data_IF_638184310898
#
_entry.id   IF_638184310898
#
_cell.length_a   1.000
_cell.length_b   1.000
_cell.length_c   1.000
_cell.angle_alpha   90.00
_cell.angle_beta   90.00
_cell.angle_gamma   90.00
#
_symmetry.space_group_name_H-M   'P 1'
#
loop_
_entity.id
_entity.type
_entity.pdbx_description
1 polymer ?
#
# COMPACT_ATOMS: atom_id res chain seq x y z
N UNK A 1 49.49 -52.82 59.30
CA UNK A 1 48.50 -52.63 59.55
C UNK A 1 47.97 -50.97 60.06
N UNK A 2 47.60 -50.28 59.47
CA UNK A 2 47.19 -48.78 59.94
C UNK A 2 46.88 -48.50 58.09
N UNK A 3 45.64 -48.45 57.57
CA UNK A 3 45.41 -48.32 56.06
C UNK A 3 44.42 -46.68 57.10
N UNK A 4 44.86 -45.49 56.10
CA UNK A 4 44.74 -44.22 55.96
C UNK A 4 43.62 -44.03 54.71
N UNK A 5 42.46 -44.38 54.81
CA UNK A 5 41.48 -44.46 53.54
C UNK A 5 41.56 -42.85 53.14
N UNK A 6 41.32 -42.38 52.30
CA UNK A 6 41.51 -41.46 51.10
C UNK A 6 40.15 -41.47 50.69
N UNK A 7 39.12 -40.24 50.93
CA UNK A 7 37.76 -40.49 50.82
C UNK A 7 37.85 -40.39 49.08
N UNK A 8 36.45 -41.03 48.57
CA UNK A 8 36.30 -41.13 47.34
C UNK A 8 35.85 -39.70 46.42
N UNK A 9 36.28 -39.21 45.39
CA UNK A 9 35.50 -38.34 44.22
C UNK A 9 34.28 -38.62 44.62
N UNK A 10 33.36 -37.55 44.84
CA UNK A 10 32.31 -36.91 43.74
C UNK A 10 31.77 -37.66 42.19
N UNK A 11 31.30 -38.64 41.75
CA UNK A 11 31.63 -39.05 40.68
C UNK A 11 29.65 -37.70 40.40
N UNK A 12 29.68 -36.35 40.47
CA UNK A 12 28.79 -35.63 39.71
C UNK A 12 27.71 -36.96 38.67
N UNK A 13 26.82 -37.30 39.05
CA UNK A 13 25.94 -37.87 37.56
C UNK A 13 25.50 -36.56 37.01
N UNK A 14 26.47 -36.23 35.52
CA UNK A 14 25.84 -35.17 34.76
C UNK A 14 24.98 -35.48 34.25
N UNK A 15 23.62 -35.34 34.38
CA UNK A 15 22.47 -35.69 33.61
C UNK A 15 22.99 -35.17 32.37
N UNK A 16 22.86 -36.11 31.61
CA UNK A 16 22.83 -35.32 29.98
C UNK A 16 21.40 -34.57 29.56
N UNK A 17 21.07 -33.55 29.98
CA UNK A 17 20.04 -32.53 29.48
C UNK A 17 20.09 -33.02 27.78
N UNK A 18 19.44 -33.58 27.22
CA UNK A 18 18.96 -33.98 25.73
C UNK A 18 18.68 -32.50 25.52
N UNK A 19 19.50 -31.45 24.96
CA UNK A 19 19.00 -30.26 24.71
C UNK A 19 18.36 -31.27 23.42
N UNK A 20 16.79 -30.28 23.31
CA UNK A 20 16.23 -30.29 21.71
C UNK A 20 16.51 -29.75 20.83
N UNK A 21 17.24 -30.73 19.73
CA UNK A 21 18.09 -30.44 18.52
C UNK A 21 17.26 -29.03 18.04
N UNK A 22 18.19 -27.57 18.28
CA UNK A 22 17.97 -26.74 17.65
C UNK A 22 17.76 -26.82 15.86
N UNK A 23 15.84 -26.90 15.89
CA UNK A 23 15.29 -27.11 14.70
C UNK A 23 16.28 -26.60 13.28
N UNK A 24 16.46 -26.93 12.55
CA UNK A 24 17.81 -26.29 11.96
C UNK A 24 16.40 -24.83 11.03
N UNK A 25 15.75 -25.13 10.44
CA UNK A 25 14.80 -24.15 10.06
C UNK A 25 14.48 -22.76 10.84
N UNK A 26 13.99 -23.27 12.39
CA UNK A 26 13.54 -22.19 13.16
C UNK A 26 14.77 -21.35 13.96
N UNK A 27 16.27 -22.02 13.72
CA UNK A 27 17.31 -21.16 13.79
C UNK A 27 17.93 -20.57 13.08
N UNK A 28 18.29 -19.00 13.33
CA UNK A 28 19.16 -17.76 12.24
C UNK A 28 19.69 -18.56 11.19
N UNK A 29 19.48 -18.29 9.95
CA UNK A 29 19.84 -18.79 8.89
C UNK A 29 19.17 -20.38 8.29
N UNK A 30 18.45 -20.57 8.85
CA UNK A 30 17.86 -21.49 8.29
C UNK A 30 16.40 -21.62 7.53
N UNK A 31 16.09 -20.39 7.60
CA UNK A 31 15.13 -20.49 6.49
C UNK A 31 15.34 -18.59 5.90
N UNK A 32 14.45 -18.54 4.56
CA UNK A 32 14.78 -16.90 3.90
C UNK A 32 14.06 -16.17 4.44
N UNK A 33 14.54 -14.83 4.20
CA UNK A 33 13.51 -13.70 4.92
C UNK A 33 12.34 -13.55 3.17
N UNK A 34 11.27 -13.71 3.19
CA UNK A 34 10.58 -13.24 2.42
C UNK A 34 10.04 -11.95 2.53
N UNK A 35 10.32 -10.64 1.87
CA UNK A 35 10.56 -9.58 2.61
C UNK A 35 10.20 -8.59 1.17
N UNK A 36 8.86 -8.38 0.92
CA UNK A 36 7.98 -7.09 0.45
C UNK A 36 7.38 -6.20 1.04
N UNK A 37 7.14 -5.12 1.01
CA UNK A 37 5.75 -4.10 1.84
C UNK A 37 4.49 -4.76 0.20
N UNK A 38 4.64 -4.47 -0.89
CA UNK A 38 4.21 -5.47 -1.79
C UNK A 38 2.80 -6.39 -1.59
N UNK A 39 3.54 -7.66 -1.17
CA UNK A 39 2.69 -9.03 -0.71
C UNK A 39 1.70 -8.53 0.47
N UNK A 40 1.63 -7.35 0.86
CA UNK A 40 0.51 -6.95 1.85
C UNK A 40 -0.54 -7.74 1.00
N UNK A 41 -1.90 -8.41 1.92
CA UNK A 41 -3.42 -8.36 0.90
C UNK A 41 -3.75 -6.88 1.10
N UNK A 42 -3.92 -5.92 1.75
CA UNK A 42 -4.59 -4.58 1.20
C UNK A 42 -3.85 -3.80 0.46
N UNK A 43 -2.84 -4.43 -0.40
CA UNK A 43 -2.37 -3.44 -1.54
C UNK A 43 -2.85 -4.27 -2.93
N UNK A 44 -3.56 -2.66 -3.30
CA UNK A 44 -4.07 -3.20 -4.69
C UNK A 44 -3.18 -2.97 -5.72
N UNK A 45 -3.24 -3.78 -6.44
CA UNK A 45 -1.90 -4.38 -7.82
C UNK A 45 -2.64 -4.34 -9.09
N UNK A 46 -3.92 -3.37 -9.36
CA UNK A 46 -4.44 -3.48 -10.60
C UNK A 46 -3.79 -2.04 -10.90
N UNK A 47 -3.13 -1.40 -10.78
CA UNK A 47 -2.49 -0.38 -11.06
C UNK A 47 -1.00 -0.45 -11.76
N UNK A 48 -0.36 -1.59 -11.05
CA UNK A 48 0.95 -2.92 -11.54
C UNK A 48 0.59 -3.07 -13.04
N UNK A 49 -0.67 -3.27 -13.64
CA UNK A 49 -0.52 -3.92 -14.61
C UNK A 49 -0.41 -3.14 -16.11
N UNK A 50 -0.64 -1.47 -15.39
CA UNK A 50 -0.63 -0.79 -16.37
C UNK A 50 0.84 -0.03 -16.71
N UNK A 51 2.01 -0.43 -15.75
CA UNK A 51 3.16 0.54 -15.73
C UNK A 51 4.17 -0.55 -15.84
N UNK A 52 4.70 -0.72 -16.85
CA UNK A 52 6.17 -1.80 -16.86
C UNK A 52 7.53 -1.17 -16.21
N UNK A 53 7.23 -0.06 -15.11
CA UNK A 53 8.22 0.35 -14.28
C UNK A 53 8.23 -0.49 -12.93
N UNK A 54 7.34 -1.27 -13.01
CA UNK A 54 6.60 -2.09 -11.27
C UNK A 54 6.81 -3.35 -11.59
N UNK A 55 7.66 -4.32 -11.52
CA UNK A 55 7.70 -5.53 -11.67
C UNK A 55 6.72 -6.21 -10.78
N UNK A 56 5.96 -6.33 -11.35
CA UNK A 56 4.98 -7.73 -10.50
C UNK A 56 5.51 -8.46 -9.59
N UNK A 57 4.82 -9.25 -8.53
CA UNK A 57 5.25 -10.19 -7.79
C UNK A 57 4.98 -11.25 -8.33
N UNK A 58 6.01 -11.96 -9.40
CA UNK A 58 6.38 -13.64 -9.81
C UNK A 58 6.82 -14.32 -9.10
N UNK A 59 6.41 -14.98 -8.37
CA UNK A 59 7.13 -16.11 -7.79
C UNK A 59 7.83 -17.68 -8.34
N UNK A 60 7.52 -17.37 -9.51
CA UNK A 60 7.57 -18.57 -10.15
C UNK A 60 9.33 -18.51 -10.23
N UNK A 61 10.29 -17.29 -10.16
CA UNK A 61 11.71 -17.81 -9.96
C UNK A 61 12.21 -18.23 -8.18
N UNK A 62 11.00 -18.02 -7.47
CA UNK A 62 11.44 -18.38 -5.69
C UNK A 62 11.95 -20.01 -6.53
N UNK A 63 13.32 -19.97 -5.21
CA UNK A 63 13.76 -21.53 -4.83
C UNK A 63 13.00 -21.91 -4.30
N UNK A 64 12.77 -23.04 -4.17
CA UNK A 64 12.49 -23.79 -3.16
C UNK A 64 13.35 -23.73 -1.55
N UNK A 65 12.42 -23.91 -0.88
CA UNK A 65 12.73 -23.69 0.82
C UNK A 65 12.37 -23.05 1.80
N UNK A 66 12.56 -22.99 2.94
CA UNK A 66 12.07 -22.46 4.31
C UNK A 66 12.08 -21.21 4.19
N UNK A 67 11.17 -20.30 4.04
CA UNK A 67 10.65 -18.63 4.37
C UNK A 67 10.14 -18.32 5.45
N UNK A 68 10.26 -17.09 5.78
CA UNK A 68 9.55 -16.58 6.99
C UNK A 68 8.98 -15.02 6.09
N UNK A 69 7.94 -14.65 6.38
CA UNK A 69 7.72 -13.90 5.86
C UNK A 69 7.35 -12.00 6.62
N UNK A 70 8.02 -10.97 5.90
CA UNK A 70 8.23 -10.05 6.33
C UNK A 70 7.77 -8.80 5.73
N UNK A 71 6.53 -8.00 6.23
CA UNK A 71 5.86 -6.81 5.78
C UNK A 71 6.41 -5.64 6.96
N UNK A 72 7.05 -4.61 6.09
CA UNK A 72 7.31 -3.61 6.46
C UNK A 72 8.80 -3.82 7.84
N UNK A 73 9.37 -4.90 7.50
CA UNK A 73 10.50 -5.29 9.02
C UNK A 73 9.45 -6.35 9.43
N UNK A 74 8.51 -6.28 9.90
CA UNK A 74 7.36 -6.83 10.81
C UNK A 74 7.10 -8.90 10.12
N UNK A 75 7.06 -9.18 11.31
CA UNK A 75 6.58 -10.58 11.56
C UNK A 75 4.86 -10.78 10.75
N UNK A 76 5.14 -11.48 9.33
CA UNK A 76 3.84 -11.49 8.57
C UNK A 76 3.74 -13.22 8.39
N UNK A 77 2.63 -13.22 8.51
CA UNK A 77 2.11 -14.70 8.32
C UNK A 77 1.15 -15.34 6.54
N UNK A 78 1.05 -15.84 6.12
CA UNK A 78 0.55 -16.26 4.80
C UNK A 78 -1.30 -16.27 5.03
N UNK A 79 -1.59 -15.26 4.67
CA UNK A 79 -3.35 -15.45 5.26
C UNK A 79 -4.33 -16.12 4.62
N UNK A 80 -4.97 -17.11 5.76
CA UNK A 80 -5.65 -17.66 5.98
C UNK A 80 -7.17 -17.50 5.54
N UNK A 81 -6.99 -16.72 4.98
CA UNK A 81 -8.66 -16.13 4.00
C UNK A 81 -8.29 -16.06 2.51
N UNK A 82 -9.68 -16.13 1.73
CA UNK A 82 -8.99 -16.26 0.48
C UNK A 82 -8.93 -14.33 -0.16
N UNK A 83 -8.05 -14.30 -0.23
CA UNK A 83 -6.96 -12.54 -1.34
C UNK A 83 -8.03 -12.45 -2.40
N UNK A 84 -8.51 -11.56 -2.23
CA UNK A 84 -9.07 -11.05 -3.81
C UNK A 84 -8.26 -11.03 -4.87
N UNK A 85 -8.43 -10.72 -6.40
CA UNK A 85 -7.56 -10.77 -7.53
C UNK A 85 -6.99 -9.18 -7.40
N UNK A 86 -5.79 -9.45 -7.85
CA UNK A 86 -5.17 -7.93 -8.11
C UNK A 86 -4.55 -7.16 -6.51
N UNK A 87 -4.34 -8.44 -5.57
CA UNK A 87 -3.31 -8.17 -4.19
C UNK A 87 -1.99 -8.87 -4.42
N UNK A 88 -1.75 -8.18 -3.24
CA UNK A 88 -0.47 -8.79 -2.53
C UNK A 88 1.02 -8.48 -3.80
N UNK A 89 0.66 -7.21 -4.48
CA UNK A 89 1.85 -7.11 -5.71
C UNK A 89 1.33 -8.07 -7.51
N UNK A 90 0.44 -9.07 -7.11
CA UNK A 90 0.51 -10.23 -8.19
C UNK A 90 -1.23 -10.07 -8.68
N UNK A 91 -1.55 -10.59 -9.76
CA UNK A 91 -2.32 -10.76 -10.65
C UNK A 91 -3.27 -12.45 -9.82
N UNK A 92 -2.58 -13.14 -9.45
CA UNK A 92 -3.10 -14.22 -8.94
C UNK A 92 -2.19 -14.31 -7.52
N UNK A 93 -3.02 -13.87 -6.54
CA UNK A 93 -2.52 -13.84 -4.79
C UNK A 93 -2.54 -15.69 -4.38
N UNK A 94 -1.49 -15.87 -3.91
CA UNK A 94 -1.41 -17.17 -3.35
C UNK A 94 -1.41 -16.87 -1.84
N UNK A 95 -2.62 -17.77 -0.89
CA UNK A 95 -2.97 -17.97 0.05
C UNK A 95 -3.23 -19.08 1.30
N UNK A 96 -3.21 -19.49 2.21
CA UNK A 96 -2.90 -20.38 3.07
C UNK A 96 -4.51 -21.27 3.49
N UNK A 97 -4.55 -22.26 2.28
CA UNK A 97 -5.90 -22.65 2.72
C UNK A 97 -5.96 -24.08 3.55
N UNK A 98 -7.00 -23.44 5.02
CA UNK A 98 -6.99 -24.46 5.92
C UNK A 98 -8.80 -24.70 5.42
N UNK A 99 -8.85 -26.32 5.76
CA UNK A 99 -10.27 -26.64 5.45
C UNK A 99 -10.60 -26.69 6.78
N UNK A 100 -12.22 -27.09 6.99
CA UNK A 100 -13.31 -26.96 7.89
C UNK A 100 -12.59 -27.44 9.43
N UNK A 101 -11.72 -28.22 8.96
CA UNK A 101 -11.04 -28.84 10.57
C UNK A 101 -9.92 -29.25 10.57
N UNK A 102 -8.85 -28.22 9.61
CA UNK A 102 -7.46 -28.00 9.98
C UNK A 102 -7.51 -26.73 10.71
N UNK A 103 -6.37 -26.86 11.19
CA UNK A 103 -5.52 -25.81 12.26
C UNK A 103 -4.29 -25.36 11.71
N UNK A 104 -3.31 -24.34 12.27
CA UNK A 104 -2.14 -24.48 11.93
C UNK A 104 -1.35 -24.92 12.84
N UNK A 105 -0.09 -25.63 12.77
CA UNK A 105 0.40 -26.72 13.22
C UNK A 105 0.53 -26.19 15.00
N UNK A 106 0.97 -26.60 16.11
CA UNK A 106 1.34 -26.78 17.07
C UNK A 106 2.83 -26.46 17.13
N UNK A 107 3.20 -25.41 18.49
CA UNK A 107 4.31 -25.09 18.28
C UNK A 107 5.67 -26.24 18.89
N UNK A 108 6.41 -26.56 17.84
CA UNK A 108 7.51 -27.82 16.99
C UNK A 108 7.01 -28.29 16.02
N UNK A 109 5.65 -28.28 16.06
CA UNK A 109 4.95 -29.43 14.58
C UNK A 109 5.52 -28.95 13.45
N UNK A 110 5.31 -29.73 12.42
CA UNK A 110 4.96 -29.45 11.10
C UNK A 110 4.23 -29.98 10.37
N UNK A 111 3.17 -29.30 9.96
CA UNK A 111 2.01 -29.74 9.03
C UNK A 111 2.25 -29.89 7.69
N UNK A 112 1.82 -30.75 6.66
CA UNK A 112 1.30 -30.50 5.02
C UNK A 112 -0.29 -29.65 4.90
N UNK A 113 -0.14 -28.57 4.33
CA UNK A 113 -1.50 -27.88 4.03
C UNK A 113 -1.04 -27.70 2.19
N UNK A 114 -2.20 -26.98 2.14
CA UNK A 114 -2.70 -26.72 1.17
C UNK A 114 -2.69 -24.89 0.48
N UNK A 115 -2.03 -24.15 0.10
CA UNK A 115 -1.55 -23.01 -0.74
C UNK A 115 -2.71 -22.96 -1.96
N UNK A 116 -3.70 -21.77 -1.91
CA UNK A 116 -4.74 -21.66 -2.78
C UNK A 116 -4.52 -20.40 -3.52
N UNK A 117 -4.20 -20.55 -4.90
CA UNK A 117 -4.33 -19.49 -5.88
C UNK A 117 -5.30 -19.32 -6.25
N UNK A 118 -5.84 -17.78 -6.18
CA UNK A 118 -7.14 -17.04 -6.38
C UNK A 118 -7.17 -16.29 -8.14
N UNK A 119 -8.43 -16.79 -8.66
CA UNK A 119 -8.21 -16.61 -10.44
C UNK A 119 -9.79 -16.60 -10.67
N UNK A 120 -10.58 -15.77 -11.33
CA UNK A 120 -11.07 -15.27 -12.28
C UNK A 120 -11.00 -15.73 -13.69
N UNK A 121 -11.79 -16.88 -14.43
CA UNK A 121 -11.62 -16.76 -15.79
C UNK A 121 -13.00 -15.72 -16.92
N UNK A 122 -11.82 -15.35 -17.69
CA UNK A 122 -12.28 -13.70 -18.60
C UNK A 122 -14.10 -13.95 -19.29
N UNK A 123 -14.97 -14.93 -18.42
CA UNK A 123 -16.23 -15.10 -18.99
C UNK A 123 -17.10 -16.22 -17.74
N UNK A 124 -16.20 -16.20 -16.55
CA UNK A 124 -16.95 -16.79 -15.44
C UNK A 124 -17.66 -15.42 -14.62
N UNK A 125 -18.63 -15.44 -14.16
CA UNK A 125 -19.35 -14.38 -12.85
C UNK A 125 -19.07 -15.32 -11.50
N UNK A 126 -18.30 -16.51 -11.25
CA UNK A 126 -17.76 -16.94 -10.03
C UNK A 126 -16.57 -17.27 -10.12
N UNK A 127 -15.68 -16.49 -8.73
CA UNK A 127 -14.43 -15.77 -8.74
C UNK A 127 -13.81 -17.53 -7.94
N UNK A 128 -12.89 -18.19 -8.08
CA UNK A 128 -12.35 -19.47 -7.69
C UNK A 128 -11.13 -18.87 -7.02
N UNK A 129 -11.71 -19.28 -5.56
CA UNK A 129 -10.39 -18.81 -4.60
C UNK A 129 -9.71 -19.59 -4.50
N UNK A 130 -9.80 -21.16 -4.71
CA UNK A 130 -8.72 -21.97 -5.23
C UNK A 130 -8.95 -22.95 -6.28
N UNK A 131 -8.17 -22.18 -7.19
CA UNK A 131 -8.10 -22.26 -8.69
C UNK A 131 -6.89 -23.43 -8.76
N UNK A 132 -5.55 -22.82 -8.35
CA UNK A 132 -4.11 -23.81 -8.13
C UNK A 132 -4.48 -24.05 -6.99
N UNK A 133 -3.98 -25.33 -6.47
CA UNK A 133 -3.29 -26.03 -5.05
C UNK A 133 -1.90 -26.04 -5.44
N UNK A 134 -1.37 -25.53 -4.26
CA UNK A 134 0.18 -25.62 -4.20
C UNK A 134 0.10 -26.10 -3.23
N UNK A 135 1.04 -27.74 -2.62
CA UNK A 135 1.27 -28.03 -1.14
C UNK A 135 2.66 -27.52 -0.98
N UNK A 136 2.27 -26.85 0.54
CA UNK A 136 3.15 -26.14 1.35
C UNK A 136 3.38 -26.72 3.07
N UNK A 137 4.41 -26.95 3.56
CA UNK A 137 4.65 -27.58 4.74
C UNK A 137 4.81 -26.39 5.44
N UNK A 138 3.88 -26.56 6.84
CA UNK A 138 4.27 -25.43 7.68
C UNK A 138 4.67 -25.63 8.87
N UNK A 139 5.84 -25.15 9.50
CA UNK A 139 6.67 -25.05 11.04
C UNK A 139 6.10 -24.57 11.38
N UNK A 140 5.77 -24.51 13.13
CA UNK A 140 5.36 -23.60 13.99
C UNK A 140 6.61 -23.62 14.84
N UNK A 141 7.55 -22.30 14.72
CA UNK A 141 8.99 -22.42 15.74
C UNK A 141 8.58 -22.02 17.03
N UNK A 142 7.41 -21.84 17.62
CA UNK A 142 6.73 -20.87 18.99
C UNK A 142 6.53 -19.63 18.63
N UNK A 143 7.64 -19.14 18.19
CA UNK A 143 7.15 -17.39 17.92
C UNK A 143 6.98 -16.89 16.48
N UNK A 144 7.41 -17.67 15.70
CA UNK A 144 6.72 -17.66 14.06
C UNK A 144 6.57 -18.67 13.35
N UNK A 145 5.98 -18.61 11.96
CA UNK A 145 5.54 -19.66 11.16
C UNK A 145 6.69 -19.81 10.43
N UNK A 146 7.61 -20.88 9.77
CA UNK A 146 8.12 -20.88 8.69
C UNK A 146 7.35 -21.82 7.69
N UNK A 147 7.43 -21.32 6.23
CA UNK A 147 7.13 -21.83 4.92
C UNK A 147 7.54 -22.51 4.18
N UNK A 148 7.82 -24.00 3.83
CA UNK A 148 8.05 -24.37 2.62
C UNK A 148 7.86 -24.36 2.04
N UNK A 149 8.23 -23.15 0.70
CA UNK A 149 7.16 -22.76 -0.08
C UNK A 149 8.52 -23.09 -1.32
N UNK A 150 7.42 -23.66 -2.59
CA UNK A 150 7.76 -23.98 -4.39
C UNK A 150 7.61 -22.68 -5.18
N UNK A 151 8.93 -23.16 -6.40
CA UNK A 151 8.51 -22.10 -7.37
C UNK A 151 7.08 -22.33 -7.54
N UNK A 152 6.51 -21.04 -8.13
CA UNK A 152 5.30 -21.25 -8.54
C UNK A 152 4.83 -21.65 -10.12
N UNK A 153 3.27 -21.36 -10.63
CA UNK A 153 3.37 -22.06 -12.06
C UNK A 153 2.88 -21.04 -12.77
N UNK A 154 3.82 -20.13 -13.66
CA UNK A 154 3.12 -18.95 -14.08
C UNK A 154 3.52 -17.77 -12.83
N UNK A 155 3.22 -16.36 -13.42
CA UNK A 155 3.25 -15.34 -12.82
C UNK A 155 2.14 -15.13 -11.36
N UNK A 156 2.26 -15.66 -10.47
CA UNK A 156 1.73 -15.88 -8.61
C UNK A 156 2.15 -15.60 -7.84
N UNK A 157 1.85 -15.04 -7.17
CA UNK A 157 2.44 -14.46 -5.96
C UNK A 157 2.31 -14.90 -4.10
N UNK A 158 2.53 -15.50 -3.56
CA UNK A 158 2.85 -15.57 -2.17
C UNK A 158 2.60 -13.90 -1.02
N UNK A 159 0.63 -14.08 -0.78
CA UNK A 159 0.69 -13.22 0.35
C UNK A 159 1.51 -12.83 1.46
N UNK A 160 1.05 -12.50 2.40
CA UNK A 160 1.19 -12.40 3.46
C UNK A 160 0.45 -10.90 4.28
N UNK A 161 0.33 -11.20 5.70
CA UNK A 161 -1.09 -10.47 6.52
C UNK A 161 0.20 -10.07 7.39
N UNK A 162 0.20 -8.78 7.74
CA UNK A 162 0.50 -8.44 9.10
C UNK A 162 -0.06 -8.78 10.40
N UNK A 163 0.77 -9.38 11.56
CA UNK A 163 0.60 -10.22 12.77
C UNK A 163 -0.25 -8.77 13.30
N UNK A 164 -1.31 -9.36 14.18
CA UNK A 164 -1.62 -8.05 14.90
C UNK A 164 -1.23 -8.04 15.68
N UNK A 165 -0.88 -6.79 16.49
CA UNK A 165 -0.06 -7.15 18.15
C UNK A 165 -1.40 -7.51 19.15
N UNK A 166 -1.95 -7.67 18.69
CA UNK A 166 -3.18 -8.90 19.60
C UNK A 166 -2.75 -9.90 19.89
N UNK A 167 -2.25 -11.00 19.00
CA UNK A 167 -1.84 -12.15 18.37
C UNK A 167 -0.08 -12.19 19.27
N UNK A 168 0.12 -11.91 19.22
CA UNK A 168 1.85 -11.39 19.98
C UNK A 168 2.23 -11.64 21.25
N UNK A 169 0.88 -11.67 22.24
CA UNK A 169 1.25 -11.96 23.53
C UNK A 169 -0.18 -12.38 24.12
N UNK A 170 0.44 -12.96 25.43
CA UNK A 170 -0.72 -14.07 26.46
C UNK A 170 -1.00 -12.81 27.55
N UNK A 171 -0.75 -11.76 27.38
CA UNK A 171 -1.18 -10.99 28.63
C UNK A 171 -1.00 -10.07 27.71
N UNK A 172 -1.94 -8.65 27.70
CA UNK A 172 -2.16 -7.46 27.04
C UNK A 172 -1.53 -6.62 26.62
N UNK A 173 -1.32 -5.71 25.61
CA UNK A 173 -0.22 -5.35 25.14
C UNK A 173 0.54 -4.31 26.37
N UNK A 174 -0.09 -3.81 27.59
CA UNK A 174 -0.03 -3.17 28.69
C UNK A 174 0.47 -3.95 30.00
N UNK A 175 0.41 -4.83 29.83
CA UNK A 175 1.03 -5.63 30.88
C UNK A 175 2.29 -6.78 31.17
N UNK A 176 3.51 -6.96 32.14
CA UNK A 176 3.87 -7.49 32.61
C UNK A 176 3.91 -8.99 33.50
N UNK A 177 4.27 -10.04 33.09
CA UNK A 177 4.13 -11.09 34.05
C UNK A 177 5.45 -10.98 34.92
N UNK A 178 4.55 -10.89 36.08
CA UNK A 178 5.32 -10.40 37.30
C UNK A 178 5.43 -11.99 38.26
N UNK A 179 5.35 -13.22 38.36
CA UNK A 179 5.15 -14.26 39.23
C UNK A 179 3.90 -15.02 38.83
N UNK A 180 2.92 -14.40 37.98
CA UNK A 180 1.69 -15.37 36.93
C UNK A 180 0.54 -14.49 37.18
N UNK A 181 0.72 -12.98 37.77
CA UNK A 181 -0.45 -12.29 37.58
C UNK A 181 -0.21 -11.34 36.45
N UNK A 182 -0.76 -10.71 35.55
CA UNK A 182 -0.29 -9.69 34.84
C UNK A 182 -0.94 -7.89 35.33
N UNK A 183 0.48 -7.10 35.54
CA UNK A 183 0.18 -5.87 35.96
C UNK A 183 0.25 -4.82 35.04
N UNK A 184 -0.85 -4.04 34.87
CA UNK A 184 -1.09 -2.97 34.06
C UNK A 184 -0.29 -1.92 34.09
N UNK A 185 0.61 -1.21 33.36
CA UNK A 185 1.43 -0.33 33.01
C UNK A 185 1.32 0.57 31.50
N UNK A 186 -0.38 1.69 32.30
CA UNK A 186 -0.18 2.98 31.27
C UNK A 186 0.32 3.17 30.14
N UNK A 187 0.65 3.14 29.36
CA UNK A 187 2.03 2.97 28.37
C UNK A 187 1.12 4.13 27.09
N UNK A 188 0.61 5.29 27.70
CA UNK A 188 -0.08 5.62 26.44
C UNK A 188 0.36 6.31 25.01
N UNK A 189 0.46 5.31 24.12
CA UNK A 189 0.85 5.26 22.88
C UNK A 189 0.27 6.25 22.09
N UNK A 190 1.21 7.36 22.20
CA UNK A 190 1.20 8.86 21.68
C UNK A 190 1.34 8.66 19.87
N UNK A 191 -0.38 8.98 18.83
CA UNK A 191 -0.01 9.01 17.76
C UNK A 191 1.29 9.67 17.11
N UNK A 192 2.06 9.62 16.25
CA UNK A 192 3.40 10.05 16.11
C UNK A 192 2.34 11.78 15.14
N UNK A 193 3.55 12.75 14.99
CA UNK A 193 3.33 14.32 14.75
C UNK A 193 2.78 14.34 13.53
N UNK A 194 1.43 14.93 13.01
CA UNK A 194 0.98 15.04 11.58
C UNK A 194 2.35 15.37 10.82
N UNK A 195 2.00 15.00 9.50
CA UNK A 195 3.06 15.32 8.40
C UNK A 195 2.24 16.96 8.34
N UNK A 196 3.89 18.03 7.74
CA UNK A 196 3.77 19.11 7.15
C UNK A 196 2.57 19.11 6.07
N UNK A 197 1.72 20.47 6.00
CA UNK A 197 0.81 20.51 4.95
C UNK A 197 0.92 19.96 3.77
N UNK A 198 0.03 18.95 2.94
CA UNK A 198 0.75 18.87 1.52
C UNK A 198 0.60 19.33 0.44
N UNK A 199 1.17 19.13 -0.45
CA UNK A 199 1.41 20.90 -1.60
C UNK A 199 0.98 19.70 -3.11
N UNK A 200 0.14 19.87 -3.39
CA UNK A 200 -0.48 18.92 -4.86
C UNK A 200 0.13 19.97 -6.14
N UNK A 201 1.38 19.65 -7.37
CA UNK A 201 2.31 19.71 -8.63
C UNK A 201 1.66 19.17 -9.24
N UNK A 202 2.01 19.54 -10.50
CA UNK A 202 1.52 19.02 -11.70
C UNK A 202 3.01 18.46 -11.99
N UNK A 203 3.12 17.42 -12.58
CA UNK A 203 4.37 16.51 -13.08
C UNK A 203 3.86 15.85 -14.73
N UNK A 204 5.04 16.27 -15.39
CA UNK A 204 5.24 15.34 -16.54
C UNK A 204 5.94 14.17 -16.51
N UNK A 205 5.46 13.29 -16.57
CA UNK A 205 6.49 12.04 -16.53
C UNK A 205 6.02 11.10 -18.34
N UNK A 206 6.89 10.87 -18.52
CA UNK A 206 6.84 9.86 -19.67
C UNK A 206 5.57 10.66 -20.63
N UNK A 207 5.51 11.58 -20.80
CA UNK A 207 4.32 12.24 -21.36
C UNK A 207 2.99 12.40 -21.26
N UNK A 208 2.40 11.86 -20.25
CA UNK A 208 1.74 11.61 -18.80
C UNK A 208 1.37 12.91 -18.23
N UNK A 209 0.30 12.93 -17.73
CA UNK A 209 0.59 14.44 -16.65
C UNK A 209 -0.21 13.53 -15.22
N UNK A 210 0.87 14.12 -13.76
CA UNK A 210 0.40 13.05 -13.06
C UNK A 210 0.34 14.72 -12.22
N UNK A 211 -0.88 14.54 -10.85
CA UNK A 211 -0.62 15.83 -9.90
C UNK A 211 -0.19 14.79 -8.70
N UNK A 212 0.89 15.33 -8.38
CA UNK A 212 1.57 15.10 -7.30
C UNK A 212 1.70 15.64 -5.88
N UNK A 213 1.45 14.97 -4.58
CA UNK A 213 1.22 15.33 -3.50
C UNK A 213 2.48 14.70 -2.68
N UNK A 214 2.93 15.98 -2.20
CA UNK A 214 4.16 15.74 -1.58
C UNK A 214 3.84 16.55 -0.53
N UNK A 215 4.78 16.18 1.06
CA UNK A 215 4.32 16.44 2.47
C UNK A 215 5.68 16.43 3.19
N UNK A 216 6.15 17.35 3.46
CA UNK A 216 7.19 17.31 4.71
C UNK A 216 6.95 16.42 5.74
N UNK A 217 8.03 15.52 6.53
CA UNK A 217 7.83 15.04 7.70
C UNK A 217 9.12 15.59 8.50
N UNK A 218 8.49 15.45 9.89
CA UNK A 218 9.60 15.50 10.94
C UNK A 218 10.34 14.61 10.99
N UNK A 219 11.68 14.67 11.28
CA UNK A 219 12.88 13.85 11.42
C UNK A 219 12.21 12.71 12.81
N UNK A 220 12.40 11.40 12.30
CA UNK A 220 11.71 10.71 13.92
C UNK A 220 12.90 9.63 13.59
N UNK A 221 13.38 9.24 14.94
CA UNK A 221 14.47 7.77 14.79
C UNK A 221 13.03 6.48 14.40
N UNK A 222 12.27 6.53 14.42
CA UNK A 222 11.28 5.49 13.84
C UNK A 222 10.85 5.37 12.75
N UNK A 223 10.78 4.13 11.93
CA UNK A 223 10.39 3.95 10.67
C UNK A 223 8.88 4.22 10.35
N UNK A 224 8.53 4.96 9.98
CA UNK A 224 7.06 5.68 9.44
C UNK A 224 6.56 5.07 8.23
N UNK A 225 5.39 4.91 8.26
CA UNK A 225 4.55 5.20 6.87
C UNK A 225 3.63 6.02 6.55
N UNK A 226 2.84 6.38 5.68
CA UNK A 226 1.90 7.35 5.44
C UNK A 226 0.66 6.21 4.72
N UNK A 227 -0.23 7.30 4.96
CA UNK A 227 -1.87 6.55 4.32
C UNK A 227 -1.95 7.98 3.75
N UNK A 228 -2.24 7.90 2.14
CA UNK A 228 -2.89 8.71 1.44
C UNK A 228 -3.48 9.28 0.72
N UNK A 229 -4.85 9.96 0.75
CA UNK A 229 -5.99 10.09 -0.27
C UNK A 229 -6.16 11.17 -1.16
N UNK A 230 -6.58 10.84 -2.15
CA UNK A 230 -7.08 12.09 -3.26
C UNK A 230 -8.70 11.88 -2.76
N UNK A 231 -9.04 13.15 -3.34
CA UNK A 231 -10.47 13.39 -3.13
C UNK A 231 -10.52 14.50 -3.89
N UNK A 232 -11.88 14.31 -4.39
CA UNK A 232 -12.59 15.22 -5.59
C UNK A 232 -13.70 15.78 -5.03
N UNK A 233 -13.81 16.96 -5.07
CA UNK A 233 -15.14 18.04 -4.28
C UNK A 233 -16.17 18.03 -5.99
N UNK A 234 -17.33 17.14 -5.95
CA UNK A 234 -18.51 17.04 -6.76
C UNK A 234 -18.86 18.39 -6.80
N UNK A 235 -20.21 18.40 -7.68
CA UNK A 235 -20.84 19.92 -8.09
C UNK A 235 -21.97 20.17 -6.57
N UNK A 236 -22.22 18.84 -5.84
CA UNK A 236 -22.92 19.19 -4.76
C UNK A 236 -22.08 19.65 -3.42
N UNK A 237 -20.55 19.84 -3.62
CA UNK A 237 -19.72 20.50 -2.63
C UNK A 237 -19.66 19.17 -1.82
N UNK A 238 -19.47 18.13 -2.27
CA UNK A 238 -19.09 16.55 -1.45
C UNK A 238 -17.78 15.98 -1.94
N UNK A 239 -17.12 15.68 -0.62
CA UNK A 239 -15.95 15.42 -1.27
C UNK A 239 -15.84 13.97 -1.55
N UNK A 240 -15.83 13.31 -2.67
CA UNK A 240 -15.90 12.35 -2.94
C UNK A 240 -14.09 11.27 -3.32
N UNK A 241 -13.66 9.87 -2.66
CA UNK A 241 -12.35 9.92 -3.05
C UNK A 241 -12.28 9.10 -4.04
N UNK A 242 -11.35 9.35 -4.65
CA UNK A 242 -10.61 9.36 -5.73
C UNK A 242 -9.77 7.74 -5.84
N UNK A 243 -8.72 7.91 -4.84
CA UNK A 243 -7.75 6.55 -4.58
C UNK A 243 -7.17 7.33 -3.01
N UNK A 244 -7.42 5.90 -2.77
CA UNK A 244 -6.10 5.30 -1.31
C UNK A 244 -5.26 4.75 -1.05
N UNK A 245 -3.99 4.99 -0.62
CA UNK A 245 -2.70 4.22 -0.47
C UNK A 245 -2.02 4.35 0.56
N UNK A 246 -1.59 3.24 1.00
CA UNK A 246 -0.39 3.11 1.92
C UNK A 246 0.61 2.87 1.56
N UNK A 247 2.10 3.93 2.11
CA UNK A 247 3.40 3.77 1.15
C UNK A 247 4.05 4.28 2.04
N UNK A 248 5.59 3.74 1.76
CA UNK A 248 6.45 4.75 3.11
C UNK A 248 7.32 5.89 2.60
N UNK A 249 6.69 6.09 1.40
CA UNK A 249 7.39 7.34 0.09
C UNK A 249 6.55 8.40 0.97
N UNK A 250 6.98 9.61 1.11
CA UNK A 250 6.64 10.36 1.91
C UNK A 250 5.58 11.77 0.58
N UNK A 251 4.80 11.18 -0.68
CA UNK A 251 4.39 11.50 -2.08
C UNK A 251 3.32 10.56 -2.35
N UNK A 252 2.47 10.63 -3.02
CA UNK A 252 1.80 9.94 -3.86
C UNK A 252 1.41 10.77 -5.00
N UNK A 253 1.29 9.66 -6.50
CA UNK A 253 1.03 10.55 -8.00
C UNK A 253 -0.63 9.50 -7.94
N UNK A 254 -1.49 11.12 -9.12
CA UNK A 254 -2.35 10.79 -9.12
C UNK A 254 -2.39 11.04 -11.18
N UNK A 255 -2.98 10.00 -11.52
CA UNK A 255 -2.86 10.76 -13.46
C UNK A 255 -4.08 11.42 -13.90
N UNK A 256 -3.97 12.28 -14.62
CA UNK A 256 -4.97 12.92 -15.32
C UNK A 256 -5.03 12.48 -16.51
N UNK A 257 -6.03 10.71 -16.38
CA UNK A 257 -6.44 10.15 -17.22
C UNK A 257 -8.05 10.57 -17.88
N UNK A 258 -8.62 11.87 -17.45
CA UNK A 258 -10.11 11.51 -17.96
C UNK A 258 -11.08 10.66 -17.39
N UNK A 259 -10.33 10.18 -16.78
CA UNK A 259 -11.17 8.98 -16.08
C UNK A 259 -11.87 9.21 -14.64
N UNK A 260 -10.36 9.00 -13.99
CA UNK A 260 -10.89 9.68 -12.75
C UNK A 260 -9.98 10.52 -12.17
N UNK A 261 -9.73 11.74 -13.24
CA UNK A 261 -9.37 12.80 -13.24
C UNK A 261 -9.58 13.37 -14.25
N UNK A 262 -10.27 14.63 -13.93
CA UNK A 262 -10.99 15.45 -15.27
C UNK A 262 -10.65 16.61 -15.23
N UNK A 263 -10.22 17.40 -16.53
CA UNK A 263 -10.48 18.86 -16.70
C UNK A 263 -11.62 19.35 -15.97
N UNK A 264 -11.26 20.68 -15.29
CA UNK A 264 -11.80 21.25 -14.50
C UNK A 264 -12.48 20.61 -12.69
N UNK A 265 -12.14 19.76 -12.42
CA UNK A 265 -12.02 19.04 -11.39
C UNK A 265 -11.64 19.81 -10.16
N UNK A 266 -11.78 19.65 -8.79
CA UNK A 266 -10.87 20.19 -7.88
C UNK A 266 -10.67 19.18 -6.74
N UNK A 267 -9.75 19.32 -6.49
CA UNK A 267 -8.67 17.63 -5.74
C UNK A 267 -8.15 18.70 -4.70
N UNK A 268 -8.15 17.64 -3.41
CA UNK A 268 -7.73 17.58 -2.19
C UNK A 268 -6.65 16.49 -2.29
N UNK A 269 -5.02 16.63 -1.50
CA UNK A 269 -5.51 15.49 -0.91
C UNK A 269 -4.53 15.34 0.51
N UNK A 270 -5.44 14.10 0.94
CA UNK A 270 -5.12 14.17 2.55
C UNK A 270 -3.97 12.94 2.98
N UNK A 271 -3.07 13.28 3.91
CA UNK A 271 -2.31 12.69 4.35
C UNK A 271 -1.85 12.66 6.18
N UNK A 272 -1.74 11.14 6.39
CA UNK A 272 -1.67 10.66 7.71
C UNK A 272 -0.14 10.05 8.02
N UNK A 273 0.66 10.21 9.21
CA UNK A 273 1.73 9.44 9.48
C UNK A 273 1.27 8.38 10.72
N UNK A 274 1.53 7.13 10.80
CA UNK A 274 1.85 6.50 11.15
C UNK A 274 3.39 5.48 11.58
N UNK A 275 3.92 5.03 12.72
CA UNK A 275 4.98 4.25 12.93
C UNK A 275 4.49 2.96 12.63
N UNK A 276 5.29 2.37 11.54
CA UNK A 276 5.32 0.95 11.34
C UNK A 276 5.47 0.11 11.91
N UNK A 277 5.44 0.36 13.58
CA UNK A 277 5.26 0.06 14.61
C UNK A 277 3.91 -0.83 14.92
N UNK A 278 2.76 -0.27 15.13
CA UNK A 278 2.17 0.99 15.08
C UNK A 278 1.29 1.28 14.17
N UNK A 279 0.80 0.44 13.04
CA UNK A 279 0.25 0.85 12.23
C UNK A 279 -1.50 1.50 12.30
N UNK A 280 -2.34 0.96 13.33
CA UNK A 280 -3.38 1.15 13.98
C UNK A 280 -3.62 2.58 14.86
N UNK A 281 -2.11 3.04 15.23
CA UNK A 281 -2.23 4.46 15.45
C UNK A 281 -1.63 5.18 14.46
N UNK A 282 -2.58 6.30 14.24
CA UNK A 282 -2.26 7.19 13.03
C UNK A 282 -2.86 8.52 13.37
N UNK A 283 -1.58 9.35 12.93
CA UNK A 283 -1.11 10.97 13.36
C UNK A 283 -2.95 11.27 12.85
N UNK A 284 -3.18 13.11 13.53
CA UNK A 284 -4.19 13.76 12.44
C UNK A 284 -3.81 13.14 11.14
N UNK A 285 -4.51 13.38 10.11
CA UNK A 285 -4.56 13.49 8.63
C UNK A 285 -4.86 14.93 8.24
N UNK A 286 -3.54 15.76 7.40
CA UNK A 286 -3.87 16.91 6.97
C UNK A 286 -4.05 16.97 5.90
N UNK A 287 -4.99 17.60 5.41
CA UNK A 287 -5.53 18.38 4.34
C UNK A 287 -4.68 19.53 3.32
N UNK A 288 -4.17 18.95 1.97
CA UNK A 288 -3.47 19.95 1.27
C UNK A 288 -5.29 21.17 0.91
N UNK A 289 -4.58 22.01 0.35
CA UNK A 289 -5.42 23.37 -0.45
C UNK A 289 -5.80 22.78 -1.12
N UNK A 290 -7.08 22.69 -1.94
CA UNK A 290 -7.60 22.90 -3.02
C UNK A 290 -6.63 23.22 -4.36
N UNK A 291 -6.97 22.18 -4.90
CA UNK A 291 -6.22 22.34 -6.09
C UNK A 291 -6.83 22.16 -7.27
N UNK A 292 -7.12 23.32 -8.10
CA UNK A 292 -8.09 23.38 -9.07
C UNK A 292 -6.85 22.33 -10.61
N UNK A 293 -7.66 21.28 -10.93
CA UNK A 293 -6.96 20.97 -12.12
C UNK A 293 -7.55 21.49 -13.42
N UNK A 294 -7.05 22.31 -14.05
CA UNK A 294 -7.85 22.71 -15.49
C UNK A 294 -7.29 23.89 -16.00
N UNK A 295 -8.11 24.99 -16.86
CA UNK A 295 -8.11 26.32 -17.49
C UNK A 295 -9.05 27.04 -16.70
N UNK A 296 -8.81 27.75 -15.73
CA UNK A 296 -9.98 29.35 -16.02
C UNK A 296 -9.93 30.36 -16.69
N UNK A 297 -10.87 30.66 -16.99
CA UNK A 297 -11.20 31.85 -17.52
C UNK A 297 -11.71 33.27 -16.88
N UNK A 298 -11.10 33.96 -16.25
CA UNK A 298 -11.23 35.35 -15.87
C UNK A 298 -11.30 36.36 -16.68
N UNK A 299 -12.67 36.84 -16.87
CA UNK A 299 -12.96 37.74 -17.50
C UNK A 299 -12.59 39.15 -16.46
N UNK A 300 -12.34 40.18 -17.14
CA UNK A 300 -12.10 41.14 -16.62
C UNK A 300 -13.74 42.14 -15.60
N UNK A 301 -14.94 42.14 -16.30
CA UNK A 301 -16.18 42.04 -16.21
C UNK A 301 -17.04 41.36 -16.48
N UNK A 302 -17.72 40.99 -16.23
CA UNK A 302 -19.03 39.93 -16.68
C UNK A 302 -19.92 40.18 -17.64
N UNK A 303 -20.27 41.68 -17.73
CA UNK A 303 -21.12 42.37 -18.62
C UNK A 303 -19.66 43.44 -19.63
N UNK A 304 -19.84 43.17 -20.39
CA UNK A 304 -19.08 44.60 -21.26
C UNK A 304 -20.64 45.44 -22.46
N UNK A 305 -20.16 47.01 -22.76
CA UNK A 305 -20.62 47.46 -23.36
C UNK A 305 -19.80 47.73 -24.79
N UNK A 306 -20.86 48.06 -25.72
CA UNK A 306 -20.16 48.46 -27.12
C UNK A 306 -19.93 49.72 -26.88
N UNK A 307 -18.89 50.31 -25.84
CA UNK A 307 -18.27 51.49 -25.81
C UNK A 307 -17.01 51.94 -26.16
N UNK A 308 -16.68 51.54 -27.63
CA UNK A 308 -15.36 51.27 -27.89
C UNK A 308 -14.18 50.96 -26.79
N UNK A 309 -14.33 50.58 -25.78
CA UNK A 309 -13.16 50.44 -24.84
C UNK A 309 -12.83 48.86 -25.42
N UNK A 310 -11.54 48.44 -24.55
CA UNK A 310 -10.53 47.13 -24.98
C UNK A 310 -10.86 46.77 -23.63
N UNK A 311 -11.47 45.61 -23.19
CA UNK A 311 -11.51 44.68 -21.92
C UNK A 311 -10.68 43.64 -22.25
N UNK A 312 -10.05 43.21 -21.00
CA UNK A 312 -9.16 41.70 -20.52
C UNK A 312 -9.74 41.27 -20.22
N UNK A 313 -9.74 39.62 -21.17
CA UNK A 313 -10.03 37.91 -20.64
C UNK A 313 -8.87 37.53 -20.18
N UNK A 314 -8.37 37.49 -18.61
CA UNK A 314 -7.35 36.72 -17.89
C UNK A 314 -7.29 34.85 -18.04
N UNK A 315 -6.44 34.11 -19.11
CA UNK A 315 -6.48 32.82 -18.76
C UNK A 315 -5.42 31.99 -18.05
N UNK A 316 -5.69 31.33 -16.63
CA UNK A 316 -5.00 30.93 -16.13
C UNK A 316 -4.95 29.20 -16.11
N UNK A 317 -3.99 28.53 -16.81
CA UNK A 317 -3.38 27.36 -16.65
C UNK A 317 -2.51 26.68 -15.36
N UNK A 318 -3.43 25.90 -14.53
CA UNK A 318 -2.74 25.06 -13.34
C UNK A 318 -2.28 23.69 -13.92
N UNK A 319 -2.72 23.31 -14.87
CA UNK A 319 -1.96 22.22 -15.49
C UNK A 319 -1.34 22.37 -16.95
N UNK A 320 0.13 22.00 -17.23
CA UNK A 320 0.56 21.76 -18.71
C UNK A 320 -0.04 21.41 -19.63
N UNK A 321 -0.10 22.06 -20.78
CA UNK A 321 -0.25 21.92 -22.46
C UNK A 321 0.59 20.96 -23.10
N UNK A 322 0.42 19.94 -23.16
CA UNK A 322 1.14 18.63 -23.81
C UNK A 322 0.58 18.79 -25.48
N UNK A 323 2.41 19.05 -25.99
CA UNK A 323 1.68 19.11 -27.11
C UNK A 323 2.87 18.02 -28.05
N UNK A 324 2.19 17.03 -28.59
CA UNK A 324 3.14 15.89 -29.18
C UNK A 324 4.24 16.59 -30.78
N UNK A 325 5.07 15.71 -30.27
CA UNK A 325 6.46 15.92 -31.44
C UNK A 325 5.50 15.97 -32.63
N UNK A 326 4.95 14.89 -32.85
CA UNK A 326 4.65 13.72 -33.73
C UNK A 326 3.87 14.60 -35.14
N UNK A 327 3.25 15.91 -34.72
CA UNK A 327 2.55 16.58 -35.63
C UNK A 327 3.94 16.91 -37.21
N UNK A 328 3.79 15.90 -38.31
CA UNK A 328 4.35 15.85 -38.98
C UNK A 328 3.94 17.16 -39.91
N UNK A 329 2.84 17.91 -39.87
CA UNK A 329 2.67 18.82 -40.47
C UNK A 329 2.43 20.34 -39.96
N UNK A 330 3.45 21.32 -39.91
CA UNK A 330 2.92 22.70 -39.21
C UNK A 330 2.13 23.11 -38.47
N UNK A 331 1.46 22.09 -37.50
CA UNK A 331 0.02 22.23 -36.71
C UNK A 331 0.69 22.94 -35.47
N UNK A 332 1.00 24.05 -35.15
CA UNK A 332 0.94 25.24 -34.07
C UNK A 332 0.24 24.49 -33.22
N UNK A 333 0.60 24.12 -31.77
CA UNK A 333 0.04 23.24 -30.67
C UNK A 333 -0.74 24.90 -30.50
N UNK A 334 -2.39 24.65 -30.78
CA UNK A 334 -2.89 25.73 -30.30
C UNK A 334 -4.49 25.10 -29.26
N UNK A 335 -4.70 26.05 -28.73
CA UNK A 335 -6.19 26.02 -27.80
C UNK A 335 -6.84 26.85 -28.49
N UNK A 336 -8.15 25.95 -29.10
CA UNK A 336 -9.01 27.14 -29.45
C UNK A 336 -10.28 27.43 -28.24
N UNK A 337 -10.38 28.50 -27.67
CA UNK A 337 -11.42 29.27 -26.99
C UNK A 337 -12.23 29.70 -28.17
N UNK A 338 -13.92 29.07 -27.46
CA UNK A 338 -15.15 29.47 -27.81
C UNK A 338 -15.79 30.25 -27.03
N UNK A 339 -15.96 31.60 -27.46
CA UNK A 339 -16.33 32.79 -26.45
C UNK A 339 -18.11 33.03 -27.09
N UNK A 340 -19.01 32.88 -25.91
CA UNK A 340 -20.48 32.74 -26.68
C UNK A 340 -20.62 34.23 -25.97
N UNK A 341 -21.23 35.08 -26.97
CA UNK A 341 -22.08 36.53 -26.05
C UNK A 341 -23.59 36.44 -25.98
N UNK A 342 -24.06 36.79 -25.29
CA UNK A 342 -25.73 36.77 -24.75
C UNK A 342 -26.19 38.58 -24.88
N UNK A 343 -26.53 38.63 -26.47
CA UNK A 343 -27.25 40.44 -26.12
C UNK A 343 -28.68 40.43 -25.58
N UNK A 344 -28.32 41.21 -24.97
CA UNK A 344 -30.13 41.83 -24.20
C UNK A 344 -30.29 42.50 -25.19
N UNK A 345 -30.24 42.88 -26.57
CA UNK A 345 -31.55 43.37 -27.20
C UNK A 345 -30.99 42.77 -28.58
N UNK A 346 -32.62 42.05 -28.70
CA UNK A 346 -32.95 40.98 -29.84
C UNK A 346 -33.31 41.94 -31.11
N UNK A 347 -32.44 42.91 -31.58
CA UNK A 347 -32.39 43.36 -33.13
C UNK A 347 -31.22 43.55 -33.55
N UNK A 348 -30.17 42.95 -33.07
CA UNK A 348 -29.11 42.90 -34.67
C UNK A 348 -28.02 41.72 -34.26
N UNK A 349 -28.46 41.25 -35.35
CA UNK A 349 -27.38 40.14 -35.86
C UNK A 349 -26.06 40.55 -35.92
N UNK A 350 -24.95 40.77 -34.63
CA UNK A 350 -23.49 41.10 -35.15
C UNK A 350 -22.87 39.95 -36.09
N UNK A 351 -22.43 40.77 -36.69
CA UNK A 351 -21.64 39.88 -38.08
C UNK A 351 -20.20 39.57 -37.63
N UNK A 352 -19.80 38.76 -38.05
CA UNK A 352 -17.89 38.17 -37.53
C UNK A 352 -17.48 38.90 -38.22
N UNK A 353 -16.55 39.42 -37.11
CA UNK A 353 -15.11 40.61 -37.97
C UNK A 353 -13.92 39.01 -38.15
N UNK A 354 -13.69 39.17 -39.00
CA UNK A 354 -12.83 38.33 -39.41
C UNK A 354 -11.17 38.37 -39.29
#
# INVERSE_FOLDING_TARGET
>A
MILLSQPPESLGLQACTIVPSLLNECSPGGHRLLQSPYRNVHFDSMHLQQSAAQEMICDHSLSSGWYRFLLFDRPAEMPTKCVEMNHCGTQAPIWLSLRDSETLPSPGEIKQLTACATWQFLFSTTKDCCLFQIPVSVRNCGQFYVYLLQPTQGCMGYCAEAISDAKLHTCGPEEIEIGGDCVGQLSASFPPPPPGRPEVVVELIESRLFCRCAFDVSPTNSSVGFLIAWSRLSSQEIKEELKQETTVQAFSLLELDGINLRLGDRIFCSASIFFLEKPHIQSLAIESQEFFAGIKLQPELSTISEDGKEYQLRIESTIPIVCSEFSELDQECKISLKLKTVDQDSLWNIHRCT
#
